data_IF_513689688604
#
_entry.id   IF_513689688604
#
_cell.length_a   1.000
_cell.length_b   1.000
_cell.length_c   1.000
_cell.angle_alpha   90.00
_cell.angle_beta   90.00
_cell.angle_gamma   90.00
#
_symmetry.space_group_name_H-M   'P 1'
#
loop_
_entity.id
_entity.type
_entity.pdbx_description
1 polymer ?
#
# COMPACT_ATOMS: atom_id res chain seq x y z
N UNK A 1 -3.75 -6.99 9.95
CA UNK A 1 -3.01 -6.14 10.12
C UNK A 1 -1.46 -6.52 10.14
N UNK A 2 -0.60 -6.15 9.36
CA UNK A 2 0.87 -6.90 9.38
C UNK A 2 1.74 -6.02 9.20
N UNK A 3 2.77 -6.12 9.88
CA UNK A 3 4.40 -5.09 10.19
C UNK A 3 5.12 -5.53 8.66
N UNK A 4 5.59 -4.81 8.14
CA UNK A 4 6.33 -4.59 7.14
C UNK A 4 7.75 -5.06 7.66
N UNK A 5 8.89 -5.93 7.84
CA UNK A 5 9.80 -5.28 8.21
C UNK A 5 11.04 -4.55 6.79
N UNK A 6 11.22 -3.23 7.31
CA UNK A 6 12.50 -2.28 6.27
C UNK A 6 13.41 -2.07 6.84
N UNK A 7 14.30 -1.61 6.42
CA UNK A 7 15.64 -1.16 7.00
C UNK A 7 15.59 0.52 7.61
N UNK A 8 14.41 1.11 7.37
CA UNK A 8 14.29 2.47 7.49
C UNK A 8 13.89 2.70 9.14
N UNK A 9 13.99 3.83 9.50
CA UNK A 9 13.58 3.83 11.32
C UNK A 9 12.13 4.06 11.15
N UNK A 10 11.38 4.17 10.39
CA UNK A 10 10.13 4.33 10.48
C UNK A 10 9.55 2.98 10.12
N UNK A 11 8.58 2.67 10.36
CA UNK A 11 7.07 1.59 11.02
C UNK A 11 6.26 1.26 9.51
N UNK A 12 6.40 0.56 8.84
CA UNK A 12 5.50 0.16 7.73
C UNK A 12 4.68 -0.69 7.70
N UNK A 13 3.21 -0.43 7.99
CA UNK A 13 2.31 -1.44 8.08
C UNK A 13 1.38 -2.19 6.58
N UNK A 14 1.02 -2.75 6.51
CA UNK A 14 -0.46 -3.30 5.55
C UNK A 14 -1.24 -3.72 6.46
N UNK A 15 -2.74 -3.29 5.53
CA UNK A 15 -4.18 -4.16 6.21
C UNK A 15 -4.66 -3.78 4.87
N UNK A 16 -6.08 -4.91 5.74
CA UNK A 16 -7.25 -4.55 5.09
C UNK A 16 -7.94 -3.44 5.35
N UNK A 17 -9.02 -2.56 4.82
CA UNK A 17 -9.47 -1.22 5.13
C UNK A 17 -10.58 -1.74 5.86
N UNK A 18 -10.08 -0.80 6.85
CA UNK A 18 -10.71 -0.45 8.37
C UNK A 18 -12.65 0.00 7.57
N UNK A 19 -13.22 -0.99 8.56
CA UNK A 19 -14.80 -1.09 8.30
C UNK A 19 -15.58 -1.58 7.12
N UNK A 20 -14.40 -2.01 6.34
CA UNK A 20 -14.45 -3.31 5.64
C UNK A 20 -15.22 -4.76 5.63
N UNK A 21 -15.64 -4.91 4.03
CA UNK A 21 -15.91 -6.69 4.07
C UNK A 21 -14.56 -7.30 4.90
N UNK A 22 -13.77 -6.99 4.96
CA UNK A 22 -12.62 -8.10 5.54
C UNK A 22 -12.12 -7.33 6.43
N UNK A 23 -12.32 -6.09 7.40
CA UNK A 23 -12.29 -5.95 8.61
C UNK A 23 -13.27 -6.57 9.31
N UNK A 24 -13.04 -8.51 9.85
CA UNK A 24 -14.67 -9.00 10.18
C UNK A 24 -14.71 -8.73 11.99
N UNK A 25 -13.94 -8.45 12.71
CA UNK A 25 -14.11 -7.67 13.86
C UNK A 25 -14.36 -6.76 13.87
N UNK A 26 -14.13 -5.44 12.77
CA UNK A 26 -14.37 -4.09 12.89
C UNK A 26 -13.13 -3.26 13.86
N UNK A 27 -12.36 -4.14 14.02
CA UNK A 27 -10.99 -3.48 15.32
C UNK A 27 -10.07 -3.01 14.37
N UNK A 28 -9.98 -3.13 13.24
CA UNK A 28 -8.83 -2.38 12.25
C UNK A 28 -8.42 -0.60 13.01
N UNK A 29 -9.82 -0.22 12.71
CA UNK A 29 -9.46 1.20 13.30
C UNK A 29 -9.08 1.47 14.74
N UNK A 30 -9.14 0.54 15.54
CA UNK A 30 -9.15 0.91 17.13
C UNK A 30 -7.23 0.43 16.87
N UNK A 31 -7.04 -0.88 16.26
CA UNK A 31 -5.50 -1.24 15.86
C UNK A 31 -4.58 0.21 15.16
N UNK A 32 -5.17 0.57 14.09
CA UNK A 32 -4.18 1.98 13.70
C UNK A 32 -4.29 2.89 14.87
N UNK A 33 -5.16 3.35 15.83
CA UNK A 33 -4.56 3.75 16.95
C UNK A 33 -4.05 3.34 17.63
N UNK A 34 -4.12 2.23 18.28
CA UNK A 34 -3.52 1.57 19.70
C UNK A 34 -1.79 1.42 19.48
N UNK A 35 -1.52 0.90 17.74
CA UNK A 35 -0.35 1.15 16.95
C UNK A 35 0.62 2.44 16.76
N UNK A 36 -0.30 3.52 16.94
CA UNK A 36 0.37 4.91 16.82
C UNK A 36 0.48 5.72 15.20
N UNK A 37 -0.28 4.90 14.23
CA UNK A 37 -0.57 5.13 13.10
C UNK A 37 -0.64 6.79 12.81
N UNK A 38 0.47 7.18 11.78
CA UNK A 38 0.69 8.79 11.72
C UNK A 38 0.00 8.88 9.67
N UNK A 39 0.19 8.01 9.32
CA UNK A 39 0.20 7.77 7.52
C UNK A 39 -0.82 7.12 7.45
N UNK A 40 -1.49 7.31 6.61
CA UNK A 40 -2.02 6.28 5.54
C UNK A 40 -1.88 6.75 4.22
N UNK A 41 -1.63 5.60 3.28
CA UNK A 41 -1.70 5.06 1.94
C UNK A 41 -3.20 4.58 1.43
N UNK A 42 -3.70 5.28 0.91
CA UNK A 42 -4.89 4.52 0.12
C UNK A 42 -5.65 4.03 -0.72
N UNK A 43 -5.09 3.05 -1.33
CA UNK A 43 -4.82 2.48 -3.00
C UNK A 43 -6.69 1.98 -3.56
N UNK A 44 -7.66 2.74 -2.59
CA UNK A 44 -9.03 2.94 -3.43
C UNK A 44 -9.48 3.88 -3.33
N UNK A 45 -9.95 4.24 -3.94
CA UNK A 45 -10.87 5.89 -4.45
C UNK A 45 -12.12 5.88 -3.10
N UNK A 46 -12.32 7.05 -3.13
CA UNK A 46 -13.02 7.30 -2.36
C UNK A 46 -14.52 7.01 -2.49
N UNK A 47 -14.96 6.85 -3.68
CA UNK A 47 -16.02 6.01 -4.21
C UNK A 47 -16.24 4.81 -3.61
N UNK A 48 -15.06 4.33 -3.82
CA UNK A 48 -14.61 2.57 -3.60
C UNK A 48 -15.41 2.41 -1.96
N UNK A 49 -14.18 3.44 -1.15
CA UNK A 49 -14.53 3.52 0.00
C UNK A 49 -15.63 3.98 0.69
N UNK A 50 -16.16 4.34 0.40
CA UNK A 50 -17.87 4.78 0.87
C UNK A 50 -18.86 3.96 0.63
N UNK A 51 -18.76 3.36 -0.81
CA UNK A 51 -19.26 2.46 -1.30
C UNK A 51 -19.32 0.66 -0.23
N UNK A 52 -17.90 0.47 0.22
CA UNK A 52 -17.97 -0.34 1.28
C UNK A 52 -17.62 -0.36 2.18
N UNK A 53 -17.67 0.88 3.00
CA UNK A 53 -17.90 1.23 4.23
C UNK A 53 -19.30 2.03 4.95
N UNK A 54 -19.71 2.67 3.86
CA UNK A 54 -20.50 3.79 4.21
C UNK A 54 -20.28 5.03 4.53
N UNK A 55 -18.57 5.27 4.65
CA UNK A 55 -17.85 5.89 4.99
C UNK A 55 -17.14 7.14 4.43
N UNK A 56 -16.82 8.23 4.62
CA UNK A 56 -15.78 8.96 4.50
C UNK A 56 -14.22 8.42 5.09
N UNK A 57 -13.48 7.71 4.66
CA UNK A 57 -12.14 7.57 5.15
C UNK A 57 -11.33 8.27 5.14
N UNK A 58 -11.20 9.31 4.02
CA UNK A 58 -9.95 9.99 4.14
C UNK A 58 -10.34 11.32 5.12
N UNK A 59 -12.01 11.91 4.72
CA UNK A 59 -11.85 12.72 6.23
C UNK A 59 -12.12 11.72 7.27
N UNK A 60 -12.21 10.79 7.76
CA UNK A 60 -12.38 10.42 9.29
C UNK A 60 -10.51 10.46 9.41
N UNK A 61 -9.78 9.94 8.97
CA UNK A 61 -8.40 9.96 9.00
C UNK A 61 -7.97 11.16 9.48
N UNK A 62 -7.85 12.34 8.40
CA UNK A 62 -7.61 13.97 8.64
C UNK A 62 -8.34 14.14 9.76
N UNK A 63 -9.80 13.94 10.44
CA UNK A 63 -10.17 14.16 11.86
C UNK A 63 -9.41 14.11 13.00
N UNK A 64 -9.22 12.76 12.68
CA UNK A 64 -8.02 12.02 13.66
C UNK A 64 -6.25 12.52 13.60
N UNK A 65 -6.36 13.06 13.05
CA UNK A 65 -5.18 13.76 12.93
C UNK A 65 -3.79 12.85 11.93
N UNK A 66 -4.51 12.38 11.64
CA UNK A 66 -3.78 11.19 10.30
C UNK A 66 -3.54 11.61 8.78
N UNK A 67 -1.85 12.11 8.26
CA UNK A 67 -1.59 12.31 7.19
C UNK A 67 -2.29 11.56 6.23
N UNK A 68 -3.21 11.81 5.34
CA UNK A 68 -3.76 11.14 3.96
C UNK A 68 -3.06 10.81 2.70
N UNK A 69 -2.61 9.78 2.19
CA UNK A 69 -2.06 9.77 0.86
C UNK A 69 -3.22 8.61 0.31
N UNK A 70 -3.49 9.36 -1.34
CA UNK A 70 -4.32 8.82 -1.99
C UNK A 70 -3.80 7.86 -3.43
N UNK A 71 -3.41 6.89 -4.06
CA UNK A 71 -3.04 6.62 -5.26
C UNK A 71 -4.18 5.24 -5.60
N UNK A 72 -5.19 5.89 -5.89
CA UNK A 72 -6.40 4.86 -6.07
C UNK A 72 -5.42 3.80 -7.58
N UNK A 73 -6.16 2.36 -7.25
CA UNK A 73 -5.69 1.65 -8.33
C UNK A 73 -7.12 0.86 -8.39
N UNK A 74 -7.60 0.54 -9.64
CA UNK A 74 -8.83 0.03 -10.02
C UNK A 74 -8.79 -1.66 -9.13
N UNK A 75 -9.77 -2.17 -9.01
CA UNK A 75 -9.59 -3.75 -7.73
C UNK A 75 -9.34 -4.56 -9.13
N UNK A 76 -8.79 -5.45 -8.74
CA UNK A 76 -7.97 -6.67 -9.52
C UNK A 76 -7.32 -5.61 -10.65
N UNK A 77 -6.94 -5.05 -11.11
CA UNK A 77 -5.77 -4.20 -11.63
C UNK A 77 -4.37 -3.64 -11.60
N UNK A 78 -4.09 -2.79 -12.34
CA UNK A 78 -2.81 -2.49 -11.72
C UNK A 78 -2.57 -0.73 -11.99
N UNK A 79 -1.88 -0.28 -11.79
CA UNK A 79 -1.36 1.57 -11.76
C UNK A 79 -1.68 1.75 -13.21
N UNK A 80 -2.55 3.07 -13.29
CA UNK A 80 -2.62 3.53 -14.67
C UNK A 80 -1.43 4.15 -14.92
N UNK A 81 -0.85 5.08 -14.11
CA UNK A 81 0.04 5.86 -14.55
C UNK A 81 1.24 5.58 -13.93
N UNK A 82 2.44 4.91 -14.67
CA UNK A 82 3.39 4.64 -13.48
C UNK A 82 4.57 5.72 -13.33
N UNK A 83 4.56 6.47 -13.41
CA UNK A 83 5.29 8.18 -13.21
C UNK A 83 4.68 8.45 -11.75
N UNK A 84 3.64 8.69 -11.46
CA UNK A 84 2.96 8.84 -10.26
C UNK A 84 2.98 8.10 -9.31
N UNK A 85 3.00 6.39 -9.88
CA UNK A 85 3.02 5.37 -8.88
C UNK A 85 4.31 5.35 -8.66
N UNK A 86 5.70 5.83 -9.28
CA UNK A 86 6.86 5.47 -8.44
C UNK A 86 6.91 6.48 -7.46
N UNK A 87 6.91 8.09 -7.53
CA UNK A 87 6.55 8.94 -7.14
C UNK A 87 6.04 8.91 -5.73
N UNK A 88 5.04 8.21 -6.01
CA UNK A 88 4.30 7.29 -4.64
C UNK A 88 5.21 6.15 -3.72
N UNK A 89 5.78 5.34 -4.88
CA UNK A 89 6.43 4.72 -3.60
C UNK A 89 7.40 5.42 -2.84
N UNK A 90 8.48 6.46 -3.54
CA UNK A 90 9.63 7.31 -3.13
C UNK A 90 9.02 8.22 -1.93
N UNK A 91 7.92 8.41 -1.89
CA UNK A 91 7.13 9.62 -0.88
C UNK A 91 7.06 8.59 0.24
N UNK A 92 7.35 7.03 0.09
CA UNK A 92 6.53 6.62 1.44
C UNK A 92 7.81 6.24 1.25
N UNK A 93 8.67 5.81 1.05
CA UNK A 93 10.21 5.53 0.95
C UNK A 93 11.00 6.73 2.19
N UNK A 94 10.71 8.33 1.40
CA UNK A 94 10.84 9.59 2.58
C UNK A 94 10.11 9.62 3.73
N UNK A 95 9.25 8.83 3.28
CA UNK A 95 8.61 8.98 4.97
C UNK A 95 8.95 8.43 6.26
N UNK A 96 9.54 7.38 5.65
CA UNK A 96 9.89 6.78 6.64
C UNK A 96 11.18 6.11 6.76
N UNK A 97 12.22 7.50 6.40
CA UNK A 97 13.22 7.98 6.88
C UNK A 97 12.98 8.73 8.65
N UNK A 98 11.58 8.98 8.51
CA UNK A 98 11.59 10.00 10.26
C UNK A 98 10.77 8.57 11.16
N UNK A 99 11.31 8.28 12.24
CA UNK A 99 11.18 7.59 12.84
C UNK A 99 9.89 7.41 13.96
N UNK A 100 9.07 8.61 13.86
CA UNK A 100 8.13 8.67 14.45
C UNK A 100 7.21 8.96 13.47
N UNK A 101 7.54 8.30 12.05
CA UNK A 101 6.76 8.00 11.24
C UNK A 101 5.99 6.32 11.29
N UNK A 102 4.52 6.07 11.62
CA UNK A 102 3.85 4.73 11.21
C UNK A 102 3.10 4.65 10.52
N UNK A 103 3.10 4.09 9.18
CA UNK A 103 2.43 4.32 7.65
C UNK A 103 1.68 2.61 7.60
N UNK A 104 0.67 3.06 7.55
CA UNK A 104 -0.42 1.93 6.75
C UNK A 104 -0.68 1.91 5.06
N UNK A 105 -0.77 0.89 4.71
CA UNK A 105 -0.97 1.04 2.91
C UNK A 105 -1.97 -0.09 3.32
N UNK A 106 -2.99 0.21 2.55
CA UNK A 106 -4.34 -0.48 2.38
C UNK A 106 -5.20 -0.51 1.28
N UNK A 107 -5.52 -1.86 0.80
CA UNK A 107 -6.79 -1.52 -0.30
C UNK A 107 -8.05 -2.02 0.42
N UNK A 108 -8.55 -2.56 -0.47
CA UNK A 108 -10.02 -3.27 0.03
C UNK A 108 -9.18 -4.21 0.87
N UNK A 109 -8.87 -5.87 -0.05
CA UNK A 109 -8.62 -6.92 1.34
C UNK A 109 -7.32 -6.79 1.75
N UNK A 110 -6.26 -5.84 1.37
CA UNK A 110 -5.16 -5.64 1.95
C UNK A 110 -4.45 -6.69 1.18
N UNK A 111 -4.68 -7.83 -0.43
CA UNK A 111 -3.84 -8.36 -0.73
C UNK A 111 -3.69 -8.04 -1.76
N UNK A 112 -3.97 -7.87 -3.01
CA UNK A 112 -3.73 -7.80 -4.70
C UNK A 112 -2.86 -6.12 -4.48
N UNK A 113 -3.79 -5.09 -4.59
CA UNK A 113 -3.28 -4.02 -5.18
C UNK A 113 -2.09 -3.51 -3.90
N UNK A 114 -2.27 -4.31 -2.65
CA UNK A 114 -1.57 -3.52 -1.14
C UNK A 114 0.13 -4.38 -1.72
N UNK A 115 -0.07 -6.07 -2.05
CA UNK A 115 1.13 -6.38 -2.08
C UNK A 115 1.60 -5.48 -3.53
N UNK A 116 0.87 -5.24 -4.43
CA UNK A 116 1.97 -5.08 -6.06
C UNK A 116 2.44 -3.51 -5.30
N UNK A 117 1.92 -3.06 -4.50
CA UNK A 117 2.86 -1.64 -4.46
C UNK A 117 3.65 -1.88 -3.43
N UNK A 118 3.55 -3.17 -2.45
CA UNK A 118 4.84 -3.12 -1.61
C UNK A 118 5.96 -3.84 -2.39
N UNK A 119 5.44 -4.80 -3.25
CA UNK A 119 6.31 -5.61 -3.94
C UNK A 119 7.27 -4.61 -4.85
N UNK A 120 6.20 -3.75 -5.68
CA UNK A 120 7.30 -3.03 -6.80
C UNK A 120 8.05 -1.80 -5.44
N UNK A 121 7.41 -1.33 -4.38
CA UNK A 121 8.22 -0.71 -3.07
C UNK A 121 9.38 -0.95 -2.72
N UNK A 122 9.86 -2.62 -2.79
CA UNK A 122 10.92 -3.23 -1.58
C UNK A 122 11.83 -3.48 -3.58
N UNK A 123 11.27 -3.08 -4.52
CA UNK A 123 12.69 -2.83 -5.90
C UNK A 123 13.06 -2.04 -5.94
N UNK A 124 11.97 -0.83 -5.34
CA UNK A 124 13.07 0.44 -5.37
C UNK A 124 13.56 0.79 -4.08
N UNK A 125 12.81 0.42 -3.37
CA UNK A 125 13.67 0.94 -1.62
C UNK A 125 14.50 0.16 -1.16
N UNK A 126 14.53 -1.21 -1.67
CA UNK A 126 15.47 -2.35 -1.18
C UNK A 126 16.26 -2.83 -1.98
N UNK A 127 16.35 -2.57 -3.19
CA UNK A 127 17.08 -3.23 -4.48
C UNK A 127 16.79 -4.56 -4.99
N UNK A 128 15.78 -4.88 -4.18
CA UNK A 128 15.07 -6.63 -4.96
C UNK A 128 15.17 -7.00 -6.58
N UNK A 129 15.37 -7.60 -6.59
CA UNK A 129 14.73 -8.04 -8.07
C UNK A 129 13.04 -8.31 -8.15
N UNK A 130 12.87 -8.81 -9.08
CA UNK A 130 11.44 -8.38 -9.29
C UNK A 130 10.87 -10.15 -8.70
N UNK A 131 11.57 -10.53 -8.74
CA UNK A 131 11.14 -12.41 -8.02
C UNK A 131 11.21 -12.26 -7.18
N UNK A 132 11.91 -11.86 -5.88
CA UNK A 132 12.89 -11.04 -5.19
C UNK A 132 11.52 -10.77 -4.54
N UNK A 133 11.02 -9.48 -4.65
CA UNK A 133 10.00 -8.46 -4.40
C UNK A 133 8.72 -9.37 -4.11
N UNK A 134 8.90 -10.09 -4.83
CA UNK A 134 7.05 -10.78 -5.05
C UNK A 134 7.42 -12.03 -4.13
N UNK A 135 8.26 -13.17 -3.71
CA UNK A 135 8.38 -14.08 -2.96
C UNK A 135 8.67 -13.02 -1.42
N UNK A 136 9.34 -11.70 -1.20
CA UNK A 136 9.16 -11.18 -0.16
C UNK A 136 8.40 -10.57 0.49
N UNK A 137 7.36 -10.26 -0.54
CA UNK A 137 5.99 -9.57 -0.15
C UNK A 137 4.56 -10.62 0.39
N UNK A 138 5.00 -11.66 -0.02
CA UNK A 138 3.80 -13.42 0.38
C UNK A 138 4.96 -13.93 1.07
N UNK A 139 5.35 -13.28 2.13
CA UNK A 139 5.49 -14.05 3.37
C UNK A 139 5.48 -13.17 4.35
N UNK A 140 4.83 -11.69 4.26
CA UNK A 140 4.45 -11.34 5.19
C UNK A 140 2.90 -11.46 5.00
N UNK A 141 2.35 -10.83 3.43
CA UNK A 141 0.94 -10.88 3.13
C UNK A 141 0.60 -12.55 2.45
N UNK A 142 0.05 -13.76 2.70
CA UNK A 142 -0.05 -14.96 2.26
C UNK A 142 -1.11 -14.29 1.40
N UNK A 143 -0.75 -14.94 -0.25
CA UNK A 143 -1.57 -14.77 -1.70
C UNK A 143 -1.43 -13.16 -1.72
N UNK A 144 -0.65 -12.38 -1.69
CA UNK A 144 -0.43 -10.97 -1.74
C UNK A 144 0.02 -11.47 -3.33
N UNK A 145 -0.38 -9.96 -4.41
CA UNK A 145 -0.46 -10.11 -6.09
C UNK A 145 -1.40 -11.24 -6.28
N UNK A 146 -2.40 -10.80 -6.19
CA UNK A 146 -3.74 -11.59 -6.85
C UNK A 146 -4.08 -12.03 -8.15
N UNK A 147 -3.67 -11.43 -9.01
CA UNK A 147 -3.84 -11.27 -10.78
C UNK A 147 -2.63 -11.50 -10.88
N UNK A 148 -2.44 -12.31 -12.32
CA UNK A 148 -1.86 -12.47 -13.22
C UNK A 148 -1.37 -11.24 -13.84
N UNK A 149 -1.88 -10.31 -13.89
CA UNK A 149 -2.03 -9.06 -14.41
C UNK A 149 -1.05 -8.26 -13.51
N UNK A 150 -1.37 -7.96 -12.23
CA UNK A 150 -0.68 -7.94 -11.17
C UNK A 150 0.83 -8.42 -10.71
N UNK A 151 0.87 -9.12 -11.08
CA UNK A 151 2.04 -10.49 -10.95
C UNK A 151 2.97 -9.88 -12.28
N UNK A 152 2.65 -9.67 -13.54
CA UNK A 152 3.14 -9.35 -14.39
C UNK A 152 3.98 -7.93 -14.22
N UNK A 153 2.82 -7.44 -13.79
CA UNK A 153 3.26 -5.40 -13.43
C UNK A 153 4.27 -5.81 -12.68
N UNK A 154 4.07 -6.34 -11.69
CA UNK A 154 5.39 -6.15 -10.55
C UNK A 154 6.73 -6.56 -11.16
N UNK A 155 6.49 -7.91 -12.15
CA UNK A 155 7.97 -8.51 -13.04
C UNK A 155 8.67 -7.69 -13.72
N UNK A 156 8.13 -6.79 -14.41
CA UNK A 156 8.60 -5.61 -15.45
C UNK A 156 8.43 -4.05 -15.05
N UNK A 157 8.17 -4.04 -13.40
CA UNK A 157 7.65 -2.66 -13.09
C UNK A 157 9.17 -1.72 -13.26
N UNK A 158 10.41 -2.31 -12.78
CA UNK A 158 11.03 -1.74 -13.61
C UNK A 158 12.27 -1.02 -14.87
N UNK A 159 11.51 -1.96 -15.81
CA UNK A 159 11.40 -1.72 -17.33
C UNK A 159 10.16 -0.26 -17.80
N UNK A 160 9.05 -0.71 -16.85
CA UNK A 160 7.88 0.52 -17.18
C UNK A 160 8.26 1.66 -17.45
N UNK A 161 9.37 2.46 -16.56
CA UNK A 161 9.56 3.82 -16.06
C UNK A 161 10.97 4.40 -16.32
N UNK A 162 11.19 3.59 -17.24
CA UNK A 162 13.13 4.05 -17.78
C UNK A 162 12.41 4.72 -19.08
N UNK A 163 12.69 6.02 -19.16
CA UNK A 163 12.69 7.28 -20.35
C UNK A 163 12.91 5.92 -21.52
N UNK A 164 11.83 6.07 -22.66
CA UNK A 164 12.07 5.46 -23.85
C UNK A 164 13.35 6.42 -24.31
N UNK A 165 14.49 6.50 -24.36
CA UNK A 165 15.45 7.09 -25.16
C UNK A 165 15.01 7.07 -26.90
N UNK A 166 15.02 7.99 -26.99
CA UNK A 166 14.45 8.28 -28.88
C UNK A 166 15.78 7.32 -29.92
#
# INVERSE_FOLDING_TARGET
>A
MFEICNPFPGRLLASAMPFGPHDLDQALWDLYRSEGVTHVLMLVSDAEARAATRQDLAALYRAHGLTVWQHPIPDFEVPQDPTAFRAMLHQVADALQDPGTTLVVHCAAGRGRTGLFLACWAQEALGLSPEAALQWVRRYIPGAVETRAQEEFVLTWPLRVLPQTP
#
